data_IF_738572711903
#
_entry.id   IF_738572711903
#
_cell.length_a   1.000
_cell.length_b   1.000
_cell.length_c   1.000
_cell.angle_alpha   90.00
_cell.angle_beta   90.00
_cell.angle_gamma   90.00
#
_symmetry.space_group_name_H-M   'P 1'
#
loop_
_entity.id
_entity.type
_entity.pdbx_description
1 polymer ?
#
# COMPACT_ATOMS: atom_id res chain seq x y z
N UNK A 1 7.47 -20.47 -7.39
CA UNK A 1 7.43 -21.46 -6.91
C UNK A 1 6.42 -22.36 -7.92
N UNK A 2 6.94 -22.82 -8.83
CA UNK A 2 6.53 -23.08 -10.33
C UNK A 2 5.62 -24.54 -10.31
N UNK A 3 5.96 -25.12 -9.35
CA UNK A 3 6.06 -26.76 -9.46
C UNK A 3 4.70 -27.56 -8.13
N UNK A 4 3.46 -26.35 -7.96
CA UNK A 4 2.66 -26.38 -6.90
C UNK A 4 1.47 -26.82 -8.16
N UNK A 5 0.96 -27.90 -7.62
CA UNK A 5 -0.17 -28.03 -8.28
C UNK A 5 -1.63 -27.10 -7.79
N UNK A 6 -2.23 -26.96 -8.66
CA UNK A 6 -3.28 -26.01 -8.45
C UNK A 6 -5.09 -27.31 -8.30
N UNK A 7 -6.27 -26.70 -8.35
CA UNK A 7 -7.51 -27.85 -8.13
C UNK A 7 -7.38 -28.64 -9.46
N UNK A 8 -6.70 -28.29 -10.24
CA UNK A 8 -6.85 -29.08 -11.59
C UNK A 8 -5.94 -30.11 -11.90
N UNK A 9 -5.00 -30.64 -10.50
CA UNK A 9 -3.64 -31.78 -10.56
C UNK A 9 -2.39 -31.24 -11.83
N UNK A 10 -2.78 -30.28 -12.49
CA UNK A 10 -1.67 -29.96 -13.72
C UNK A 10 -0.46 -29.39 -13.12
N UNK A 11 0.77 -29.20 -14.17
CA UNK A 11 1.80 -28.35 -13.77
C UNK A 11 2.09 -27.77 -14.99
N UNK A 12 3.21 -26.88 -15.02
CA UNK A 12 3.61 -26.15 -15.86
C UNK A 12 4.09 -27.08 -17.26
N UNK A 13 4.82 -28.01 -16.85
CA UNK A 13 5.29 -28.95 -18.05
C UNK A 13 4.14 -29.96 -18.84
N UNK A 14 2.79 -29.70 -18.80
CA UNK A 14 1.40 -30.12 -19.71
C UNK A 14 1.24 -29.04 -20.49
N UNK A 15 1.39 -27.64 -20.38
CA UNK A 15 1.03 -26.51 -21.07
C UNK A 15 1.10 -26.46 -22.53
N UNK A 16 0.51 -26.44 -23.60
CA UNK A 16 0.29 -26.51 -25.33
C UNK A 16 -0.20 -25.41 -25.63
N UNK A 17 0.12 -24.77 -27.04
CA UNK A 17 -0.48 -23.93 -27.65
C UNK A 17 -1.85 -23.95 -27.60
N UNK A 18 -2.48 -24.90 -28.40
CA UNK A 18 -3.81 -24.92 -28.04
C UNK A 18 -4.67 -24.67 -27.55
N UNK A 19 -3.79 -24.64 -26.13
CA UNK A 19 -4.76 -24.60 -24.95
C UNK A 19 -5.08 -22.75 -25.00
N UNK A 20 -3.84 -21.98 -25.16
CA UNK A 20 -3.66 -20.55 -25.42
C UNK A 20 -5.16 -20.49 -26.28
N UNK A 21 -5.04 -21.19 -27.64
CA UNK A 21 -5.85 -20.58 -28.49
C UNK A 21 -7.57 -20.88 -27.54
N UNK A 22 -8.13 -22.15 -27.39
CA UNK A 22 -8.98 -22.32 -26.37
C UNK A 22 -9.41 -21.06 -25.57
N UNK A 23 -8.41 -21.08 -24.47
CA UNK A 23 -8.88 -19.91 -24.02
C UNK A 23 -8.95 -18.52 -24.51
N UNK A 24 -7.97 -18.32 -25.23
CA UNK A 24 -8.40 -16.89 -25.87
C UNK A 24 -10.35 -17.22 -26.77
N UNK A 25 -10.85 -18.08 -27.12
CA UNK A 25 -11.74 -18.39 -27.79
C UNK A 25 -12.73 -18.43 -26.72
N UNK A 26 -12.43 -19.32 -25.32
CA UNK A 26 -13.60 -18.95 -24.52
C UNK A 26 -13.64 -17.43 -23.74
N UNK A 27 -12.50 -16.67 -23.96
CA UNK A 27 -12.62 -15.18 -23.87
C UNK A 27 -13.36 -14.13 -24.29
N UNK A 28 -13.45 -14.48 -25.75
CA UNK A 28 -14.02 -13.80 -26.88
C UNK A 28 -15.63 -13.88 -26.74
N UNK A 29 -15.94 -15.50 -26.52
CA UNK A 29 -16.98 -15.68 -26.07
C UNK A 29 -17.94 -15.39 -25.06
N UNK A 30 -17.12 -15.00 -24.32
CA UNK A 30 -17.63 -14.50 -22.27
C UNK A 30 -17.82 -15.53 -21.69
N UNK A 31 -17.60 -16.87 -22.24
CA UNK A 31 -17.56 -18.54 -21.70
C UNK A 31 -17.00 -18.41 -20.87
N UNK A 32 -15.50 -18.04 -20.25
CA UNK A 32 -14.78 -18.43 -19.11
C UNK A 32 -15.20 -18.10 -17.95
N UNK A 33 -15.21 -19.22 -16.98
CA UNK A 33 -15.15 -19.28 -15.53
C UNK A 33 -14.44 -19.40 -14.43
N UNK A 34 -13.87 -18.42 -14.13
CA UNK A 34 -13.00 -19.29 -13.39
C UNK A 34 -13.06 -20.14 -12.30
N UNK A 35 -11.77 -21.10 -11.96
CA UNK A 35 -12.43 -21.69 -10.60
C UNK A 35 -11.94 -21.74 -9.70
N UNK A 36 -12.80 -22.48 -8.56
CA UNK A 36 -12.53 -22.01 -6.99
C UNK A 36 -10.96 -22.21 -6.73
N UNK A 37 -10.39 -21.27 -5.83
CA UNK A 37 -9.02 -21.44 -5.48
C UNK A 37 -8.68 -22.32 -4.38
N UNK A 38 -7.78 -23.55 -4.38
CA UNK A 38 -7.35 -24.55 -3.15
C UNK A 38 -6.93 -23.40 -1.93
N UNK A 39 -7.69 -23.93 -1.06
CA UNK A 39 -7.03 -23.18 0.37
C UNK A 39 -6.39 -24.07 0.95
N UNK A 40 -4.87 -23.62 1.18
CA UNK A 40 -3.52 -24.47 1.71
C UNK A 40 -3.38 -23.25 2.87
N UNK A 41 -3.54 -23.84 4.37
CA UNK A 41 -2.64 -23.43 5.28
C UNK A 41 -1.19 -23.42 5.43
N UNK A 42 -0.22 -22.64 5.28
CA UNK A 42 1.06 -21.97 5.79
C UNK A 42 0.99 -21.40 7.29
N UNK A 43 2.25 -22.38 8.07
CA UNK A 43 2.08 -21.59 9.28
C UNK A 43 3.26 -20.26 9.30
N UNK A 44 2.48 -19.30 10.10
CA UNK A 44 3.54 -18.14 10.44
C UNK A 44 4.54 -18.21 11.31
N UNK A 45 6.14 -17.80 11.63
CA UNK A 45 6.76 -17.64 12.41
C UNK A 45 6.21 -17.30 14.30
N UNK A 46 4.63 -16.77 14.34
CA UNK A 46 4.25 -16.66 15.29
C UNK A 46 3.10 -17.67 15.90
N UNK A 47 2.71 -18.84 15.48
CA UNK A 47 2.52 -20.07 15.33
C UNK A 47 0.85 -20.14 15.03
N UNK A 48 0.27 -19.23 14.19
CA UNK A 48 -1.29 -18.65 13.73
C UNK A 48 -0.81 -19.04 12.02
N UNK A 49 -1.92 -19.29 11.38
CA UNK A 49 -1.98 -19.78 9.83
C UNK A 49 -2.32 -18.86 9.43
N UNK A 50 -1.89 -18.87 7.85
CA UNK A 50 -2.00 -18.44 6.28
C UNK A 50 -2.43 -19.01 5.68
N UNK A 51 -4.03 -19.00 5.29
CA UNK A 51 -4.80 -19.21 4.18
C UNK A 51 -4.01 -18.94 2.96
N UNK A 52 -3.46 -19.64 1.77
CA UNK A 52 -3.24 -19.06 0.55
C UNK A 52 -4.15 -20.19 -0.42
N UNK A 53 -4.19 -19.12 -0.96
CA UNK A 53 -4.82 -19.61 -2.44
C UNK A 53 -4.22 -20.64 -3.23
N UNK A 54 -4.31 -21.11 -3.65
CA UNK A 54 -3.42 -22.00 -5.42
C UNK A 54 -4.76 -22.11 -6.06
N UNK A 55 -4.64 -20.86 -7.01
CA UNK A 55 -5.44 -21.03 -8.53
C UNK A 55 -4.56 -21.96 -9.15
N UNK A 56 -5.91 -22.50 -10.21
CA UNK A 56 -5.48 -23.16 -11.64
C UNK A 56 -4.32 -22.63 -12.54
N UNK A 57 -3.55 -22.88 -13.27
CA UNK A 57 -2.77 -22.77 -14.03
C UNK A 57 -3.49 -21.83 -15.35
N UNK A 58 -4.50 -21.99 -15.86
CA UNK A 58 -4.85 -21.29 -16.28
C UNK A 58 -5.68 -20.02 -15.41
N UNK A 59 -5.90 -19.91 -14.72
CA UNK A 59 -6.39 -18.80 -13.94
C UNK A 59 -5.04 -17.73 -13.81
N UNK A 60 -4.08 -18.31 -13.05
CA UNK A 60 -2.88 -18.08 -12.79
C UNK A 60 -2.20 -17.13 -13.63
N UNK A 61 -2.39 -18.01 -15.59
CA UNK A 61 -1.89 -17.37 -16.32
C UNK A 61 -2.67 -16.02 -16.87
N UNK A 62 -3.62 -16.07 -16.89
CA UNK A 62 -4.76 -15.02 -17.36
C UNK A 62 -4.87 -13.36 -16.12
N UNK A 63 -4.75 -14.10 -14.61
CA UNK A 63 -4.22 -13.45 -13.62
C UNK A 63 -3.38 -12.59 -13.74
N UNK A 64 -2.22 -13.15 -14.21
CA UNK A 64 -0.49 -12.33 -14.42
C UNK A 64 -1.04 -11.17 -15.48
N UNK A 65 -2.14 -11.81 -16.92
CA UNK A 65 -2.19 -10.81 -17.69
C UNK A 65 -2.72 -9.88 -17.51
N UNK A 66 -3.83 -9.94 -16.50
CA UNK A 66 -5.15 -8.89 -16.17
C UNK A 66 -3.95 -8.12 -15.06
N UNK A 67 -2.92 -8.39 -14.48
CA UNK A 67 -1.84 -7.40 -13.26
C UNK A 67 -1.55 -6.73 -14.28
N UNK A 68 -0.55 -7.04 -15.20
CA UNK A 68 -0.09 -6.58 -16.15
C UNK A 68 -0.75 -5.46 -16.59
N UNK A 69 -2.01 -5.65 -17.62
CA UNK A 69 -3.21 -4.82 -18.01
C UNK A 69 -3.32 -3.61 -16.75
N UNK A 70 -3.74 -4.01 -15.35
CA UNK A 70 -3.92 -3.10 -14.47
C UNK A 70 -2.94 -2.25 -13.84
N UNK A 71 -2.19 -2.54 -13.80
CA UNK A 71 -0.57 -1.85 -13.28
C UNK A 71 -0.27 -0.60 -14.46
N UNK A 72 -0.58 -1.48 -15.89
CA UNK A 72 0.00 0.10 -16.64
C UNK A 72 -0.76 1.13 -16.76
N UNK A 73 -2.50 1.03 -15.84
CA UNK A 73 -3.80 1.71 -16.29
C UNK A 73 -3.67 2.73 -14.92
N UNK A 74 -2.85 1.82 -13.80
CA UNK A 74 -3.56 2.40 -12.54
C UNK A 74 -1.61 2.82 -12.10
N UNK A 75 -0.86 2.15 -12.28
CA UNK A 75 0.54 2.78 -11.76
C UNK A 75 0.59 4.26 -11.54
N UNK A 76 0.79 4.87 -13.05
CA UNK A 76 0.67 6.34 -13.24
C UNK A 76 -0.27 7.09 -12.74
N UNK A 77 -1.10 6.59 -11.57
CA UNK A 77 -2.44 7.51 -11.18
C UNK A 77 -2.30 6.97 -9.56
N UNK A 78 -1.10 6.09 -9.06
CA UNK A 78 -0.94 6.17 -7.68
C UNK A 78 -0.29 6.62 -7.26
N UNK A 79 -0.94 6.98 -5.70
CA UNK A 79 0.12 8.30 -5.01
C UNK A 79 1.38 7.92 -4.50
N UNK A 80 2.19 8.92 -4.82
CA UNK A 80 3.96 8.43 -4.58
C UNK A 80 3.92 8.05 -2.72
N UNK A 81 3.63 7.84 -2.23
CA UNK A 81 2.90 7.87 -0.94
C UNK A 81 2.83 6.38 -0.44
N UNK A 82 2.19 5.71 -1.67
CA UNK A 82 1.97 4.48 -1.45
C UNK A 82 2.98 3.68 -2.34
N UNK A 83 3.25 2.75 -1.20
CA UNK A 83 4.92 1.68 -1.71
C UNK A 83 4.27 0.29 -1.40
N UNK A 84 3.30 -0.36 -1.52
CA UNK A 84 3.46 -1.91 -0.66
C UNK A 84 2.50 -2.11 -2.30
N UNK A 85 3.28 -3.45 -3.09
CA UNK A 85 3.01 -4.77 -4.05
C UNK A 85 3.10 -3.57 -5.49
N UNK A 86 3.77 -2.84 -5.48
CA UNK A 86 4.23 -2.14 -7.04
C UNK A 86 5.53 -2.35 -7.53
N UNK A 87 5.58 -1.95 -8.32
CA UNK A 87 6.97 -2.10 -9.16
C UNK A 87 8.05 -0.30 -8.71
N UNK A 88 9.17 -0.84 -8.52
CA UNK A 88 10.38 -0.22 -8.07
C UNK A 88 10.07 0.15 -6.54
N UNK A 89 9.17 -0.41 -6.10
CA UNK A 89 9.04 0.10 -4.55
C UNK A 89 8.88 -1.39 -3.85
N UNK A 90 9.44 -0.66 -2.25
CA UNK A 90 9.61 -1.94 -1.00
C UNK A 90 9.54 -1.03 -0.04
N UNK A 91 9.55 -1.86 1.30
CA UNK A 91 9.68 -1.25 3.10
C UNK A 91 10.82 -0.31 2.22
N UNK A 92 11.44 -0.70 2.12
CA UNK A 92 13.16 0.40 2.40
C UNK A 92 12.62 1.68 1.44
N UNK A 93 12.27 2.03 0.33
CA UNK A 93 11.61 3.16 -0.28
C UNK A 93 10.54 3.85 0.60
N UNK A 94 9.75 3.06 1.35
CA UNK A 94 9.25 4.13 2.18
C UNK A 94 9.65 4.59 3.45
N UNK A 95 10.61 3.79 4.34
CA UNK A 95 11.33 4.01 4.81
C UNK A 95 12.38 4.85 5.01
N UNK A 96 12.72 5.24 3.81
CA UNK A 96 13.45 6.39 3.02
C UNK A 96 12.44 7.98 3.22
N UNK A 97 11.42 7.62 2.23
CA UNK A 97 10.76 8.28 2.32
C UNK A 97 10.30 9.13 3.67
N UNK A 98 9.70 7.99 4.44
CA UNK A 98 9.96 8.39 6.13
C UNK A 98 11.30 9.09 6.75
N UNK A 99 12.34 8.77 6.65
CA UNK A 99 13.29 9.39 7.12
C UNK A 99 14.01 10.64 6.62
N UNK A 100 13.77 11.26 5.44
CA UNK A 100 13.77 12.41 4.30
C UNK A 100 12.80 13.64 4.43
N UNK A 101 11.13 13.12 4.52
CA UNK A 101 10.51 13.74 4.80
C UNK A 101 9.32 14.26 5.87
N UNK A 102 9.91 13.53 6.90
CA UNK A 102 9.33 13.57 8.18
C UNK A 102 10.02 13.99 9.54
N UNK A 103 11.46 14.41 8.88
CA UNK A 103 12.36 14.56 10.04
C UNK A 103 11.39 16.15 11.27
N UNK A 104 11.98 15.48 12.23
CA UNK A 104 11.27 17.10 13.42
C UNK A 104 9.79 16.57 13.62
N UNK A 105 8.91 15.69 12.96
CA UNK A 105 7.45 15.44 13.60
C UNK A 105 7.61 15.29 14.83
N UNK A 106 6.78 15.90 15.16
CA UNK A 106 6.17 15.72 16.94
C UNK A 106 5.32 14.60 17.14
N UNK A 107 4.84 14.24 16.42
CA UNK A 107 3.55 13.24 16.32
C UNK A 107 3.45 12.73 15.32
N UNK A 108 3.43 11.07 16.16
CA UNK A 108 3.07 9.80 14.96
C UNK A 108 1.57 9.50 14.89
N UNK A 109 0.85 8.61 14.35
CA UNK A 109 0.27 8.07 13.79
C UNK A 109 -0.10 7.03 13.53
N UNK A 110 -0.17 5.86 14.04
CA UNK A 110 0.32 4.66 13.74
C UNK A 110 -1.23 3.87 13.14
N UNK A 111 -1.50 3.37 12.29
CA UNK A 111 -2.61 2.78 11.69
C UNK A 111 -2.43 1.47 11.11
N UNK A 112 -3.28 0.15 11.53
CA UNK A 112 -3.67 -1.28 10.74
C UNK A 112 -4.78 -1.32 9.83
N UNK A 113 -4.78 -1.73 9.02
CA UNK A 113 -6.11 -2.20 8.37
C UNK A 113 -6.02 -3.85 8.59
N UNK A 114 -6.97 -3.97 9.73
CA UNK A 114 -6.98 -5.86 9.83
C UNK A 114 -8.05 -6.25 8.98
N UNK A 115 -7.25 -7.20 7.68
CA UNK A 115 -7.86 -8.15 7.31
C UNK A 115 -8.40 -7.50 5.48
N UNK A 116 -7.13 -6.10 5.62
CA UNK A 116 -7.77 -5.63 4.16
C UNK A 116 -8.07 -6.55 3.17
N UNK A 117 -7.70 -7.30 2.73
CA UNK A 117 -7.95 -8.79 1.85
C UNK A 117 -8.78 -9.02 1.67
N UNK A 118 -9.42 -9.58 2.79
CA UNK A 118 -10.86 -10.35 3.37
C UNK A 118 -12.18 -9.20 3.41
N UNK A 119 -11.96 -7.81 3.05
CA UNK A 119 -12.96 -7.29 3.75
C UNK A 119 -13.45 -6.42 2.34
N UNK A 120 -12.46 -6.35 1.33
CA UNK A 120 -13.06 -5.78 0.47
C UNK A 120 -14.23 -5.98 -0.03
N UNK A 121 -15.21 -4.49 -0.40
CA UNK A 121 -16.83 -4.42 -0.59
C UNK A 121 -16.44 -4.67 -2.46
N UNK A 122 -16.94 -5.64 -3.18
CA UNK A 122 -16.68 -5.95 -4.66
C UNK A 122 -17.47 -4.83 -5.47
N UNK A 123 -18.73 -4.63 -4.68
CA UNK A 123 -19.45 -3.45 -5.35
C UNK A 123 -18.78 -2.09 -5.60
N UNK A 124 -18.37 -1.83 -4.41
CA UNK A 124 -17.18 -0.94 -4.29
C UNK A 124 -15.97 -0.62 -5.35
N UNK A 125 -15.43 -1.97 -5.47
CA UNK A 125 -14.10 -2.19 -6.19
C UNK A 125 -14.56 -2.25 -7.87
N UNK A 126 -15.39 -2.35 -8.15
CA UNK A 126 -15.70 -2.89 -9.35
C UNK A 126 -16.54 -1.73 -9.62
N UNK A 127 -17.28 -0.55 -8.96
CA UNK A 127 -16.96 1.05 -9.61
C UNK A 127 -16.10 1.90 -9.80
N UNK A 128 -15.32 1.90 -8.82
CA UNK A 128 -13.86 2.09 -9.12
C UNK A 128 -12.95 1.67 -10.28
N UNK A 129 -13.12 0.45 -10.44
CA UNK A 129 -12.69 0.17 -11.82
C UNK A 129 -12.77 0.49 -13.20
N UNK A 130 -15.01 0.77 -13.06
CA UNK A 130 -16.31 0.94 -13.99
C UNK A 130 -15.67 2.94 -14.62
N UNK A 131 -14.88 3.15 -13.72
CA UNK A 131 -14.61 4.94 -13.54
C UNK A 131 -13.77 5.07 -14.88
N UNK A 132 -12.99 4.23 -14.70
CA UNK A 132 -11.14 4.16 -15.39
C UNK A 132 -11.34 3.39 -16.81
N UNK A 133 -11.86 2.25 -16.52
CA UNK A 133 -12.12 1.15 -17.60
C UNK A 133 -13.63 1.15 -17.92
N UNK A 134 -13.68 1.28 -19.39
CA UNK A 134 -14.97 1.38 -19.86
C UNK A 134 -15.50 -0.16 -20.91
N UNK A 135 -14.42 -0.95 -20.64
CA UNK A 135 -14.71 -2.22 -20.75
C UNK A 135 -15.41 -3.13 -20.21
N UNK A 136 -16.71 -3.74 -20.07
CA UNK A 136 -17.55 -4.28 -19.37
C UNK A 136 -17.50 -5.58 -19.26
N UNK A 137 -16.62 -6.05 -20.49
CA UNK A 137 -16.24 -7.29 -20.68
C UNK A 137 -14.91 -7.85 -19.70
N UNK A 138 -13.90 -6.83 -19.84
CA UNK A 138 -12.77 -7.50 -18.61
C UNK A 138 -13.59 -7.04 -17.16
N UNK A 139 -14.42 -5.76 -17.15
CA UNK A 139 -14.87 -5.80 -15.40
C UNK A 139 -15.80 -7.15 -15.11
N UNK A 140 -16.49 -7.84 -15.95
CA UNK A 140 -17.10 -8.78 -15.53
C UNK A 140 -16.64 -10.38 -15.53
N UNK A 141 -15.41 -9.75 -15.97
CA UNK A 141 -13.94 -11.21 -16.37
C UNK A 141 -13.61 -11.28 -14.48
N UNK A 142 -12.78 -9.48 -13.96
CA UNK A 142 -13.03 -9.41 -12.88
C UNK A 142 -13.74 -9.70 -11.58
N UNK A 143 -15.37 -9.30 -11.88
CA UNK A 143 -15.99 -9.96 -11.39
C UNK A 143 -16.54 -11.50 -10.75
N UNK A 144 -16.17 -12.27 -12.17
CA UNK A 144 -15.95 -13.80 -11.75
C UNK A 144 -14.57 -14.12 -11.26
N UNK A 145 -13.62 -13.70 -11.49
CA UNK A 145 -12.50 -13.77 -10.64
C UNK A 145 -12.68 -13.89 -9.21
N UNK A 146 -13.43 -12.66 -8.25
CA UNK A 146 -13.99 -12.00 -7.23
C UNK A 146 -14.93 -13.06 -6.56
N UNK A 147 -15.60 -14.16 -7.53
CA UNK A 147 -16.76 -14.15 -6.83
C UNK A 147 -16.32 -15.44 -7.27
N UNK A 148 -15.62 -16.08 -7.86
CA UNK A 148 -15.12 -17.62 -7.99
C UNK A 148 -14.91 -18.59 -6.75
N UNK A 149 -14.56 -17.95 -5.76
CA UNK A 149 -14.92 -18.73 -4.18
C UNK A 149 -13.48 -19.26 -4.15
N UNK A 150 -13.26 -20.15 -2.93
CA UNK A 150 -12.23 -21.07 -2.67
C UNK A 150 -12.97 -22.25 -2.10
N UNK A 151 -11.45 -23.24 -2.35
CA UNK A 151 -12.60 -24.34 -1.86
C UNK A 151 -11.77 -24.78 -0.95
N UNK A 152 -12.45 -25.58 0.42
CA UNK A 152 -11.42 -25.50 1.30
C UNK A 152 -12.18 -27.07 2.01
N UNK A 153 -11.39 -28.23 2.13
CA UNK A 153 -11.59 -29.30 2.62
C UNK A 153 -12.94 -30.13 1.93
N UNK A 154 -12.97 -29.91 0.68
CA UNK A 154 -13.63 -30.43 -0.70
C UNK A 154 -15.17 -29.90 -0.72
N UNK A 155 -15.68 -28.92 0.18
CA UNK A 155 -16.36 -28.15 0.02
C UNK A 155 -16.38 -26.80 -0.73
N UNK A 156 -17.43 -25.74 -1.29
CA UNK A 156 -17.17 -24.67 -2.16
C UNK A 156 -18.14 -23.68 -1.26
N UNK A 157 -17.32 -22.98 -1.04
CA UNK A 157 -17.35 -21.29 -0.11
C UNK A 157 -17.49 -20.32 -1.40
N UNK A 158 -17.88 -19.50 -1.03
CA UNK A 158 -18.52 -18.38 -1.79
C UNK A 158 -17.88 -17.31 -1.21
N UNK A 159 -17.36 -16.91 -1.88
CA UNK A 159 -16.44 -15.15 -1.46
C UNK A 159 -17.82 -14.30 -1.52
N UNK A 160 -18.49 -13.75 -0.55
CA UNK A 160 -18.62 -12.48 -0.45
C UNK A 160 -18.57 -11.06 0.20
N UNK A 161 -17.10 -11.12 -0.11
CA UNK A 161 -16.23 -10.12 0.39
C UNK A 161 -14.75 -10.58 0.09
N UNK A 162 -14.10 -9.52 -0.16
CA UNK A 162 -12.32 -10.13 0.34
C UNK A 162 -12.02 -10.46 -1.17
N UNK A 163 -10.62 -10.06 -1.70
CA UNK A 163 -10.14 -11.18 -2.89
C UNK A 163 -9.44 -12.35 -2.36
N UNK A 164 -9.65 -12.96 -3.24
CA UNK A 164 -8.74 -14.44 -2.62
C UNK A 164 -7.27 -14.35 -2.46
N UNK A 165 -7.08 -14.56 -0.91
CA UNK A 165 -5.73 -14.40 -0.75
C UNK A 165 -4.07 -15.50 -1.08
N UNK A 166 -3.40 -14.70 -2.27
CA UNK A 166 -2.90 -16.00 -3.13
C UNK A 166 -3.20 -15.82 -4.57
N UNK A 167 -4.33 -15.09 -4.74
CA UNK A 167 -4.42 -14.38 -6.10
C UNK A 167 -3.44 -13.44 -6.91
N UNK A 168 -3.04 -13.48 -7.68
CA UNK A 168 -1.98 -12.78 -8.59
C UNK A 168 -2.14 -11.15 -8.76
N UNK A 169 -3.67 -11.20 -8.86
CA UNK A 169 -4.38 -10.06 -8.82
C UNK A 169 -4.82 -8.99 -7.75
N UNK A 170 -4.71 -9.47 -6.65
CA UNK A 170 -5.04 -9.18 -5.34
C UNK A 170 -4.46 -8.33 -4.55
N UNK A 171 -3.32 -7.84 -4.96
CA UNK A 171 -2.58 -7.29 -4.69
C UNK A 171 -2.21 -5.22 -5.28
N UNK A 172 -2.55 -5.69 -6.54
CA UNK A 172 -2.92 -4.59 -7.76
C UNK A 172 -4.86 -4.22 -7.39
N UNK A 173 -5.45 -4.91 -7.20
CA UNK A 173 -6.95 -4.44 -6.75
C UNK A 173 -6.91 -3.87 -5.69
N UNK A 174 -6.31 -4.44 -4.14
CA UNK A 174 -6.23 -3.97 -2.97
C UNK A 174 -5.92 -2.16 -3.20
N UNK A 175 -4.39 -2.27 -3.89
CA UNK A 175 -3.80 -1.57 -3.84
C UNK A 175 -4.95 0.26 -4.55
N UNK A 176 -5.69 -0.33 -5.80
CA UNK A 176 -7.06 0.21 -6.51
C UNK A 176 -7.84 0.80 -5.30
N UNK A 177 -8.44 -0.23 -4.57
CA UNK A 177 -9.22 0.36 -3.35
C UNK A 177 -8.69 0.92 -2.75
N UNK A 178 -7.64 1.04 -2.13
CA UNK A 178 -6.45 1.86 -1.26
C UNK A 178 -6.18 3.16 -1.45
N UNK A 179 -6.36 3.33 -2.65
CA UNK A 179 -5.96 4.54 -3.53
C UNK A 179 -6.77 5.83 -3.72
N UNK A 180 -8.30 5.20 -3.30
CA UNK A 180 -9.31 6.26 -2.88
C UNK A 180 -9.29 6.70 -1.58
N UNK A 181 -8.67 6.01 -0.52
CA UNK A 181 -8.34 6.36 0.78
C UNK A 181 -7.04 7.36 0.30
N UNK A 182 -5.79 7.18 -0.63
CA UNK A 182 -4.75 7.94 -0.64
C UNK A 182 -5.32 8.95 -0.87
N UNK A 183 -5.93 9.51 -1.64
CA UNK A 183 -6.70 10.90 -2.28
C UNK A 183 -7.05 11.56 -1.14
N UNK A 184 -8.15 10.71 -0.24
CA UNK A 184 -8.85 11.41 0.53
C UNK A 184 -7.69 12.03 1.82
N UNK A 185 -6.39 11.34 2.03
CA UNK A 185 -5.61 11.79 2.79
C UNK A 185 -4.85 13.03 2.13
N UNK A 186 -4.33 13.30 1.06
CA UNK A 186 -3.83 14.36 0.33
C UNK A 186 -4.72 15.32 0.31
N UNK A 187 -6.64 15.30 0.26
CA UNK A 187 -7.21 16.28 0.79
C UNK A 187 -6.97 16.73 2.34
N UNK A 188 -6.85 15.60 3.30
CA UNK A 188 -6.49 16.18 4.59
C UNK A 188 -5.42 16.82 4.65
N UNK A 189 -4.21 16.92 4.10
CA UNK A 189 -2.78 17.00 3.89
C UNK A 189 -2.64 18.71 3.47
N UNK A 190 -3.65 18.57 2.32
CA UNK A 190 -3.51 19.93 2.15
C UNK A 190 -4.25 21.04 2.46
N UNK A 191 -5.93 21.04 3.40
CA UNK A 191 -6.01 21.36 4.17
C UNK A 191 -5.26 22.00 5.78
N UNK A 192 -4.76 20.67 6.22
CA UNK A 192 -4.42 20.96 7.48
C UNK A 192 -2.80 21.60 7.29
N UNK A 193 -2.32 21.39 6.39
CA UNK A 193 -0.87 22.05 6.41
C UNK A 193 -0.89 23.96 6.09
N UNK A 194 -0.30 24.10 7.41
CA UNK A 194 -0.07 25.58 7.51
C UNK A 194 1.59 26.32 7.89
N UNK A 195 1.05 27.52 7.72
CA UNK A 195 2.21 28.67 7.82
C UNK A 195 3.35 28.05 6.40
N UNK A 196 4.18 29.55 6.38
CA UNK A 196 5.77 29.00 5.25
C UNK A 196 7.16 28.68 6.27
N UNK A 197 7.16 28.90 7.63
CA UNK A 197 8.11 28.51 8.28
C UNK A 197 7.27 28.67 10.15
N UNK A 198 8.13 27.74 10.84
CA UNK A 198 7.81 28.40 11.86
C UNK A 198 8.60 29.14 12.70
N UNK A 199 7.55 29.57 13.45
CA UNK A 199 8.44 31.04 14.66
C UNK A 199 9.57 30.41 14.84
N UNK A 200 10.31 31.73 15.36
CA UNK A 200 11.57 31.48 16.36
C UNK A 200 11.20 31.31 17.94
N UNK A 201 11.84 30.11 18.42
CA UNK A 201 11.70 29.88 19.90
C UNK A 201 12.45 31.36 20.81
N UNK A 202 11.39 32.14 21.68
CA UNK A 202 11.75 33.25 22.22
C UNK A 202 12.72 33.07 22.80
N UNK A 203 12.70 31.53 23.33
CA UNK A 203 14.07 31.48 25.05
C UNK A 203 15.22 30.87 24.01
N UNK A 204 15.45 30.65 22.87
CA UNK A 204 16.35 30.01 22.40
C UNK A 204 17.13 31.61 21.93
N UNK A 205 16.27 32.35 21.56
CA UNK A 205 16.53 33.90 20.81
C UNK A 205 17.30 34.82 22.02
N UNK A 206 16.58 34.51 23.51
CA UNK A 206 17.27 35.08 24.30
C UNK A 206 18.64 34.85 24.63
N UNK A 207 18.73 33.26 24.77
CA UNK A 207 20.14 32.86 25.18
C UNK A 207 20.71 33.07 24.35
N UNK A 208 20.58 33.80 22.97
CA UNK A 208 21.62 33.70 22.00
C UNK A 208 22.29 34.76 21.83
N UNK A 209 21.40 35.84 22.38
CA UNK A 209 21.74 37.62 22.76
C UNK A 209 22.48 37.13 23.82
N UNK A 210 21.80 36.33 25.08
CA UNK A 210 23.05 36.64 26.20
C UNK A 210 24.24 35.88 26.04
N UNK A 211 24.81 34.76 25.35
CA UNK A 211 25.65 34.48 24.82
C UNK A 211 26.68 35.50 23.54
N UNK A 212 26.06 36.26 22.68
CA UNK A 212 27.20 36.88 22.04
C UNK A 212 27.63 38.21 22.82
N UNK A 213 26.97 38.60 24.37
CA UNK A 213 27.28 39.63 25.39
C UNK A 213 28.32 38.86 26.02
N UNK A 214 27.79 37.53 26.25
CA UNK A 214 29.17 37.13 26.91
C UNK A 214 30.45 37.08 26.09
N UNK A 215 30.19 36.74 24.52
CA UNK A 215 31.84 36.53 23.75
C UNK A 215 32.07 38.20 24.01
N UNK A 216 31.27 39.17 23.95
CA UNK A 216 32.19 41.09 23.58
C UNK A 216 32.58 40.98 25.46
N UNK A 217 32.25 40.42 26.54
CA UNK A 217 32.87 40.59 27.15
C UNK A 217 34.47 39.53 28.29
N UNK A 218 34.38 38.04 26.89
CA UNK A 218 35.40 37.61 26.85
C UNK A 218 35.08 36.35 28.19
N UNK A 219 33.89 36.40 28.80
CA UNK A 219 34.02 35.47 29.79
C UNK A 219 33.49 33.81 29.32
N UNK A 220 34.73 33.25 28.79
CA UNK A 220 34.81 31.92 28.35
C UNK A 220 34.20 30.78 29.44
N UNK A 221 33.63 30.66 30.29
CA UNK A 221 32.80 30.36 31.58
C UNK A 221 31.55 30.12 30.89
N UNK A 222 30.58 31.59 31.28
CA UNK A 222 29.42 31.33 30.45
C UNK A 222 29.24 31.55 29.08
N UNK A 223 30.06 31.24 27.92
CA UNK A 223 30.02 30.97 26.55
C UNK A 223 29.33 29.47 26.78
N UNK A 224 30.86 28.38 27.63
CA UNK A 224 30.31 27.11 27.38
C UNK A 224 29.32 26.87 27.91
N UNK A 225 28.61 27.39 29.06
CA UNK A 225 27.53 27.01 29.74
C UNK A 225 26.60 27.25 28.61
N UNK A 226 26.05 28.65 28.06
CA UNK A 226 25.15 28.98 27.45
C UNK A 226 25.16 27.84 26.26
N UNK A 227 26.63 27.37 25.39
CA UNK A 227 26.35 26.62 24.34
C UNK A 227 26.21 25.77 24.86
N UNK A 228 25.93 25.03 25.63
CA UNK A 228 25.51 23.55 26.07
C UNK A 228 24.49 23.71 26.35
N UNK A 229 23.86 24.88 26.94
CA UNK A 229 21.71 25.03 26.51
C UNK A 229 21.45 25.44 25.89
N UNK A 230 21.72 26.10 24.89
CA UNK A 230 21.17 26.22 23.49
C UNK A 230 21.59 24.89 22.37
N UNK A 231 22.13 24.09 22.38
CA UNK A 231 22.35 23.15 22.07
C UNK A 231 21.16 22.38 22.38
N UNK A 232 20.61 21.87 23.64
CA UNK A 232 19.56 21.20 23.86
C UNK A 232 18.13 21.82 23.63
N UNK A 233 18.14 23.09 23.05
CA UNK A 233 16.57 23.90 23.20
C UNK A 233 16.71 23.94 21.51
N UNK A 234 15.84 23.88 20.83
CA UNK A 234 15.51 24.03 19.48
C UNK A 234 14.93 25.44 19.16
N UNK A 235 15.64 25.75 18.34
CA UNK A 235 16.01 27.38 17.47
C UNK A 235 14.54 27.50 16.78
N UNK A 236 13.49 26.77 16.18
CA UNK A 236 12.30 26.92 16.19
C UNK A 236 11.16 26.85 17.16
N UNK A 237 10.19 27.63 17.16
CA UNK A 237 9.16 26.82 17.91
C UNK A 237 8.37 25.72 18.27
N UNK A 238 8.47 24.67 18.72
CA UNK A 238 8.09 23.25 18.36
C UNK A 238 6.74 23.04 18.51
N UNK A 239 5.97 23.43 18.99
CA UNK A 239 4.47 23.67 19.13
C UNK A 239 3.74 25.02 18.46
N UNK A 240 4.31 25.28 17.57
CA UNK A 240 3.60 26.66 16.71
C UNK A 240 2.12 26.22 16.14
N UNK A 241 1.63 27.04 16.94
CA UNK A 241 -0.20 26.31 16.48
C UNK A 241 -0.68 27.21 14.77
N UNK A 242 0.63 28.24 14.44
CA UNK A 242 0.31 28.80 13.04
C UNK A 242 0.90 27.85 11.67
N UNK A 243 2.12 27.36 12.30
CA UNK A 243 2.68 25.92 11.88
C UNK A 243 2.43 24.46 11.75
N UNK A 244 1.37 24.14 10.51
CA UNK A 244 1.47 22.70 10.58
C UNK A 244 1.68 22.40 9.27
N UNK A 245 2.92 21.04 9.18
CA UNK A 245 2.83 20.24 8.09
C UNK A 245 2.46 19.08 8.58
N UNK A 246 1.54 18.00 7.67
CA UNK A 246 1.27 17.23 7.91
C UNK A 246 1.75 16.26 6.17
N UNK A 247 1.93 14.57 6.92
CA UNK A 247 2.42 13.97 5.84
C UNK A 247 2.06 12.61 6.12
N UNK A 248 2.38 11.86 4.98
CA UNK A 248 1.41 10.05 4.83
C UNK A 248 2.47 9.70 4.15
N UNK A 249 2.59 8.21 4.54
CA UNK A 249 3.05 7.54 4.12
C UNK A 249 2.32 5.53 4.41
N UNK A 250 1.77 5.22 2.89
CA UNK A 250 1.26 3.83 2.88
C UNK A 250 2.21 3.02 2.79
N UNK A 251 2.06 2.09 3.81
CA UNK A 251 3.06 0.57 3.36
C UNK A 251 1.72 -0.62 3.03
N UNK A 252 1.87 -1.61 2.12
CA UNK A 252 1.02 -2.35 2.30
C UNK A 252 1.93 -3.88 2.46
N UNK A 253 1.92 -4.50 3.09
CA UNK A 253 2.33 -6.19 3.12
C UNK A 253 1.56 -7.18 3.15
N UNK A 254 2.18 -8.56 2.80
CA UNK A 254 1.15 -9.77 2.90
C UNK A 254 0.64 -10.67 3.61
#
# INVERSE_FOLDING_TARGET
GNMTEGVDNRTIDGFKYEMIDTLIEKLKTEQYYPKPVRRTYIPKKNGKTRPLGIPSFEDKLLQEVIRQLLESIYEPIFSDNSHGFRPDRSCHTALCQIKNTMRGANWVIEGDVTGCFDNIDHTILLNILSQKIEDGRFIELIRRFLKAGYLEFKQMHRSLSGCPQGGIISPILSNIYLNEFDKYMDEIINKNTKGKKRKSNPEYQRLRGKRYTAIKKGNLEEIKRLTKVIQSIPSLDPMDSNFTRVKYVRYADD
#
